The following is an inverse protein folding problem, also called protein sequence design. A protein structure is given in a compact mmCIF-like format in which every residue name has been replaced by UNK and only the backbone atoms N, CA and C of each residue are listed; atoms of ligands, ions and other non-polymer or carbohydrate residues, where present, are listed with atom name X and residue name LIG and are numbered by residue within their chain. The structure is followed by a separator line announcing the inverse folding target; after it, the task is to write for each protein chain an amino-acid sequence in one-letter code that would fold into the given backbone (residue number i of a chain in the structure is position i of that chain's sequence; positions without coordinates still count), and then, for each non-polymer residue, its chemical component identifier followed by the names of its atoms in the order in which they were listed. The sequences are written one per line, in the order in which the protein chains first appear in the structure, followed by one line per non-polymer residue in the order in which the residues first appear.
data_IF_245782683708
#
_entry.id   IF_245782683708
#
_cell.length_a   1.000
_cell.length_b   1.000
_cell.length_c   1.000
_cell.angle_alpha   90.00
_cell.angle_beta   90.00
_cell.angle_gamma   90.00
#
_symmetry.space_group_name_H-M   'P 1'
#
loop_
_entity.id
_entity.type
_entity.pdbx_description
1 polymer ?
#
# COMPACT_ATOMS: atom_id res chain seq x y z
N UNK A 1 -2.21 18.45 -18.92
CA UNK A 1 -2.52 17.09 -18.45
C UNK A 1 -2.04 16.98 -16.94
N UNK A 2 -0.06 17.54 -16.17
CA UNK A 2 0.61 17.52 -15.29
C UNK A 2 -0.59 17.96 -14.01
N UNK A 3 -1.11 19.54 -14.79
CA UNK A 3 -1.53 20.71 -13.76
C UNK A 3 -2.49 20.07 -13.37
N UNK A 4 -3.53 19.49 -14.05
CA UNK A 4 -4.66 18.93 -13.73
C UNK A 4 -4.63 17.92 -12.66
N UNK A 5 -4.07 16.71 -12.80
CA UNK A 5 -3.50 15.74 -11.60
C UNK A 5 -2.86 16.37 -10.80
N UNK A 6 -1.91 17.09 -10.88
CA UNK A 6 -1.87 18.38 -9.58
C UNK A 6 -2.90 18.68 -8.59
N UNK A 7 -3.63 19.05 -9.29
CA UNK A 7 -5.35 19.76 -9.15
C UNK A 7 -6.16 18.81 -8.33
N UNK A 8 -6.21 17.70 -8.88
CA UNK A 8 -6.82 16.82 -8.24
C UNK A 8 -6.58 16.07 -7.21
N UNK A 9 -4.98 15.82 -7.21
CA UNK A 9 -4.49 15.40 -6.19
C UNK A 9 -4.23 15.89 -5.11
N UNK A 10 -4.06 17.78 -5.43
CA UNK A 10 -4.46 18.69 -3.90
C UNK A 10 -6.16 18.16 -3.43
N UNK A 11 -6.81 18.60 -4.45
CA UNK A 11 -8.43 18.86 -3.41
C UNK A 11 -8.61 16.99 -3.30
N UNK A 12 -8.01 15.78 -3.71
CA UNK A 12 -8.56 14.77 -3.25
C UNK A 12 -7.68 14.95 -1.88
N UNK A 13 -6.60 15.44 -1.67
CA UNK A 13 -5.86 15.26 -0.40
C UNK A 13 -7.09 16.61 0.44
N UNK A 14 -7.51 17.76 -0.10
CA UNK A 14 -8.30 18.37 0.76
C UNK A 14 -9.48 17.62 1.06
N UNK A 15 -10.43 16.94 0.31
CA UNK A 15 -11.15 16.21 0.40
C UNK A 15 -11.64 15.54 1.91
N UNK A 16 -10.31 14.72 1.98
CA UNK A 16 -10.08 14.09 2.61
C UNK A 16 -10.00 14.15 4.05
N UNK A 17 -9.32 15.38 3.88
CA UNK A 17 -9.20 16.68 5.37
C UNK A 17 -10.58 16.64 5.46
N UNK A 18 -10.92 17.37 4.66
CA UNK A 18 -12.34 17.76 5.13
C UNK A 18 -13.57 16.91 5.50
N UNK A 19 -13.50 15.58 4.74
CA UNK A 19 -13.99 14.49 5.38
C UNK A 19 -13.63 13.69 6.60
N UNK A 20 -12.62 13.93 7.11
CA UNK A 20 -12.04 13.38 8.25
C UNK A 20 -11.93 14.79 9.53
N UNK A 21 -11.84 15.65 8.89
CA UNK A 21 -12.72 17.03 9.89
C UNK A 21 -14.00 17.32 10.30
N UNK A 22 -14.60 17.43 9.36
CA UNK A 22 -16.45 17.47 9.20
C UNK A 22 -16.52 16.04 9.97
N UNK A 23 -15.83 14.80 9.72
CA UNK A 23 -16.20 13.53 10.70
C UNK A 23 -15.62 13.76 12.36
N UNK A 24 -14.89 14.77 12.47
CA UNK A 24 -14.08 14.69 13.93
C UNK A 24 -15.37 15.78 14.60
N UNK A 25 -15.75 16.70 13.79
CA UNK A 25 -16.67 17.73 14.29
C UNK A 25 -18.20 16.55 14.64
N UNK A 26 -18.54 16.41 13.91
CA UNK A 26 -20.02 15.35 13.80
C UNK A 26 -19.82 14.63 14.86
N UNK A 27 -18.56 14.19 15.44
CA UNK A 27 -18.43 12.75 16.41
C UNK A 27 -17.45 13.27 17.11
N UNK A 28 -17.81 14.34 17.94
CA UNK A 28 -17.43 15.43 19.42
C UNK A 28 -18.24 14.58 20.48
N UNK A 29 -18.87 13.51 20.08
CA UNK A 29 -19.65 13.02 21.50
C UNK A 29 -18.96 12.01 22.23
N UNK A 30 -19.23 12.00 23.58
CA UNK A 30 -18.44 10.80 24.48
C UNK A 30 -18.93 10.03 24.21
N UNK A 31 -18.05 8.89 23.90
CA UNK A 31 -18.44 7.62 23.74
C UNK A 31 -17.82 6.44 24.98
N UNK A 32 -18.76 5.45 25.54
CA UNK A 32 -18.77 4.74 26.68
C UNK A 32 -17.54 3.53 26.06
N UNK A 33 -16.91 2.94 26.28
CA UNK A 33 -15.93 1.80 26.11
C UNK A 33 -16.55 0.60 27.63
N UNK A 34 -17.19 -0.03 27.43
CA UNK A 34 -17.04 -0.98 28.55
C UNK A 34 -16.34 -2.08 28.40
N UNK A 35 -15.52 -1.93 29.55
CA UNK A 35 -13.87 -3.19 29.65
C UNK A 35 -14.69 -4.00 30.76
N UNK A 36 -13.90 -4.86 30.99
CA UNK A 36 -13.85 -6.21 32.02
C UNK A 36 -14.17 -5.64 33.57
N UNK A 37 -14.84 -6.31 34.12
CA UNK A 37 -15.13 -5.77 35.29
C UNK A 37 -16.14 -4.69 35.48
N UNK A 38 -16.92 -4.05 35.12
CA UNK A 38 -17.16 -2.65 34.88
C UNK A 38 -16.71 -1.58 34.90
N UNK A 39 -15.46 -1.19 34.32
CA UNK A 39 -14.88 -0.10 33.97
C UNK A 39 -15.24 0.26 32.76
N UNK A 40 -15.69 1.21 32.79
CA UNK A 40 -16.28 2.25 31.30
C UNK A 40 -14.97 3.36 31.34
N UNK A 41 -14.43 3.38 30.05
CA UNK A 41 -13.39 4.76 29.68
C UNK A 41 -14.14 5.25 28.69
N UNK A 42 -14.65 6.41 29.36
CA UNK A 42 -15.17 7.67 28.15
C UNK A 42 -13.97 8.21 27.29
N UNK A 43 -14.17 8.47 26.21
CA UNK A 43 -13.21 9.15 25.20
C UNK A 43 -14.13 9.89 24.05
N UNK A 44 -13.30 10.99 23.66
CA UNK A 44 -14.27 11.39 22.25
C UNK A 44 -14.52 10.30 21.26
N UNK A 45 -16.13 9.68 20.54
CA UNK A 45 -15.95 8.88 19.67
C UNK A 45 -15.46 8.91 18.81
N UNK A 46 -14.74 10.20 18.07
CA UNK A 46 -14.05 10.55 17.14
C UNK A 46 -13.01 9.97 17.28
N UNK A 47 -11.24 9.93 17.91
CA UNK A 47 -10.84 9.25 18.60
C UNK A 47 -10.74 7.62 18.61
N UNK A 48 -11.52 7.13 18.84
CA UNK A 48 -11.86 5.72 19.16
C UNK A 48 -11.84 5.08 18.19
N UNK A 49 -12.68 6.00 16.76
CA UNK A 49 -13.13 5.67 15.58
C UNK A 49 -11.62 5.72 14.72
N UNK A 50 -11.07 6.52 14.82
CA UNK A 50 -9.53 6.83 14.39
C UNK A 50 -8.91 5.55 14.84
N UNK A 51 -8.77 5.52 15.94
CA UNK A 51 -7.74 4.79 16.31
C UNK A 51 -7.51 2.82 15.76
N UNK A 52 -9.12 2.62 15.67
CA UNK A 52 -9.54 1.40 15.45
C UNK A 52 -9.35 1.07 13.81
N UNK A 53 -8.97 2.37 13.46
CA UNK A 53 -9.31 2.56 11.66
C UNK A 53 -7.87 2.26 11.88
N UNK A 54 -6.90 3.28 12.01
CA UNK A 54 -5.35 3.53 12.04
C UNK A 54 -4.68 1.84 12.22
N UNK A 55 -5.03 0.86 13.50
CA UNK A 55 -4.90 -0.32 13.69
C UNK A 55 -5.27 -1.62 12.31
N UNK A 56 -6.73 -1.14 12.48
CA UNK A 56 -7.06 -2.25 10.89
C UNK A 56 -6.26 -1.70 9.76
N UNK A 57 -5.80 -0.83 8.96
CA UNK A 57 -4.88 -0.62 8.50
C UNK A 57 -3.60 -0.54 8.73
N UNK A 58 -2.89 -0.85 9.47
CA UNK A 58 -1.57 -1.33 10.36
C UNK A 58 -1.63 -3.08 9.72
N UNK A 59 -2.74 -3.08 10.38
CA UNK A 59 -2.96 -5.04 10.42
C UNK A 59 -3.10 -5.04 8.55
N UNK A 60 -4.16 -4.60 8.00
CA UNK A 60 -4.38 -4.96 6.71
C UNK A 60 -2.80 -4.64 5.92
N UNK A 61 -2.11 -3.78 6.31
CA UNK A 61 -0.43 -3.87 5.01
C UNK A 61 -0.23 -5.19 5.46
N UNK A 62 0.33 -5.26 7.08
CA UNK A 62 1.10 -6.34 7.22
C UNK A 62 0.53 -7.91 7.05
N UNK A 63 -0.67 -8.03 6.74
CA UNK A 63 -0.97 -8.85 6.05
C UNK A 63 -0.98 -8.98 4.66
N UNK A 64 -0.60 -7.76 4.21
CA UNK A 64 -0.52 -7.69 2.89
C UNK A 64 0.86 -7.93 2.13
N UNK A 65 2.24 -7.28 3.30
CA UNK A 65 3.61 -7.35 3.33
C UNK A 65 4.15 -8.57 2.95
N UNK A 66 3.78 -9.71 3.48
CA UNK A 66 4.16 -11.33 3.05
C UNK A 66 4.21 -11.73 1.99
N UNK A 67 2.53 -12.12 1.15
CA UNK A 67 2.81 -12.06 0.10
C UNK A 67 3.00 -11.54 -1.14
N UNK A 68 3.35 -10.06 -0.95
CA UNK A 68 3.64 -9.39 -1.99
C UNK A 68 5.43 -9.33 -1.92
N UNK A 69 6.05 -10.35 -1.12
CA UNK A 69 7.79 -10.10 -0.68
C UNK A 69 7.73 -11.50 -0.93
N UNK A 70 7.33 -12.59 -1.25
CA UNK A 70 7.35 -13.86 -1.82
C UNK A 70 7.00 -13.58 -3.42
N UNK A 71 5.97 -12.90 -3.75
CA UNK A 71 5.85 -12.77 -5.51
C UNK A 71 6.70 -11.71 -5.85
N UNK A 72 7.72 -10.96 -4.74
CA UNK A 72 9.07 -10.45 -5.79
C UNK A 72 10.22 -10.95 -5.50
N UNK A 73 10.28 -12.22 -4.94
CA UNK A 73 11.21 -13.25 -4.64
C UNK A 73 11.34 -14.26 -6.02
N UNK A 74 9.96 -14.69 -5.96
CA UNK A 74 9.88 -15.66 -7.44
C UNK A 74 10.23 -15.00 -8.84
N UNK A 75 9.27 -13.47 -9.01
CA UNK A 75 9.90 -12.54 -9.92
C UNK A 75 11.54 -12.92 -10.09
N UNK A 76 12.31 -12.75 -8.98
CA UNK A 76 13.69 -12.59 -9.38
C UNK A 76 14.48 -14.12 -9.32
N UNK A 77 13.48 -15.24 -9.50
CA UNK A 77 14.24 -16.22 -9.90
C UNK A 77 14.64 -16.27 -10.86
N UNK A 78 12.97 -16.21 -11.81
CA UNK A 78 12.70 -16.79 -12.91
C UNK A 78 13.72 -15.68 -13.86
N UNK A 79 14.26 -14.44 -13.83
CA UNK A 79 15.78 -14.45 -14.59
C UNK A 79 16.64 -14.80 -14.65
N UNK A 80 17.12 -15.90 -13.93
CA UNK A 80 18.08 -16.49 -14.34
C UNK A 80 18.04 -17.83 -14.85
N UNK A 81 17.21 -18.06 -16.33
CA UNK A 81 17.82 -19.02 -17.40
C UNK A 81 18.10 -17.95 -17.69
N UNK A 82 19.45 -18.01 -18.49
CA UNK A 82 20.69 -17.68 -19.16
C UNK A 82 20.31 -19.06 -20.56
N UNK A 83 19.13 -18.51 -21.16
CA UNK A 83 19.07 -19.19 -22.57
C UNK A 83 19.93 -18.22 -23.52
N UNK A 84 21.18 -19.35 -24.47
CA UNK A 84 22.18 -19.71 -24.71
C UNK A 84 22.43 -18.31 -25.92
N UNK A 85 23.15 -16.95 -25.34
CA UNK A 85 23.44 -16.25 -26.65
C UNK A 85 24.64 -16.37 -27.16
N UNK A 86 24.70 -17.05 -28.49
CA UNK A 86 25.92 -17.14 -29.39
C UNK A 86 27.19 -17.03 -28.90
N UNK A 87 28.14 -17.68 -29.36
CA UNK A 87 29.16 -17.36 -30.04
C UNK A 87 30.28 -18.62 -29.84
N UNK A 88 30.07 -19.54 -31.19
CA UNK A 88 31.28 -19.54 -31.70
C UNK A 88 31.01 -19.86 -33.83
N UNK A 89 30.93 -18.50 -34.15
CA UNK A 89 32.49 -18.24 -35.27
C UNK A 89 31.94 -19.26 -36.13
N UNK A 90 31.42 -18.52 -37.11
CA UNK A 90 31.59 -18.68 -38.39
C UNK A 90 32.93 -18.27 -39.36
N UNK A 91 33.43 -19.52 -39.65
CA UNK A 91 34.84 -18.83 -40.33
C UNK A 91 34.89 -18.92 -41.68
N UNK A 92 34.82 -17.95 -42.64
CA UNK A 92 34.88 -17.27 -43.61
C UNK A 92 35.37 -18.82 -44.33
N UNK A 93 35.10 -18.26 -45.30
CA UNK A 93 35.25 -18.42 -47.01
C UNK A 93 36.69 -19.61 -47.37
N UNK A 94 35.55 -20.72 -48.22
CA UNK A 94 36.98 -21.56 -49.51
C UNK A 94 35.88 -21.13 -50.56
N UNK A 95 36.89 -20.32 -51.31
CA UNK A 95 37.43 -20.32 -52.47
C UNK A 95 37.83 -21.71 -52.57
N UNK A 96 37.29 -22.19 -53.73
CA UNK A 96 37.85 -23.67 -54.56
C UNK A 96 37.06 -24.43 -55.74
N UNK A 97 37.23 -23.97 -56.77
CA UNK A 97 36.91 -24.51 -58.16
C UNK A 97 35.80 -25.05 -58.61
#
# INVERSE_FOLDING_TARGET
MKQFLKLLQWTLNAAVFFTLFAFALNNQHEAKVYFFFGTQWRSPMVLIVLAAFALGMVVGVLGMVPRWWRQRQEAKSTQTTPGPSASTEQPEASNGT
#
